data_IF_419251545811
#
_entry.id   IF_419251545811
#
_cell.length_a   1.000
_cell.length_b   1.000
_cell.length_c   1.000
_cell.angle_alpha   90.00
_cell.angle_beta   90.00
_cell.angle_gamma   90.00
#
_symmetry.space_group_name_H-M   'P 1'
#
loop_
_entity.id
_entity.type
_entity.pdbx_description
1 polymer ?
2 non-polymer ?
3 non-polymer ?
4 non-polymer ?
5 water ?
#
# COMPACT_ATOMS: atom_id res chain seq x y z
N UNK A 1 -52.15 16.02 -13.18
CA UNK A 1 -51.66 16.00 -11.79
C UNK A 1 -52.13 14.75 -11.07
N UNK A 2 -53.43 14.65 -10.83
CA UNK A 2 -53.97 13.82 -9.76
C UNK A 2 -53.01 12.71 -9.36
N UNK A 3 -52.64 11.88 -10.33
CA UNK A 3 -51.51 10.97 -10.17
C UNK A 3 -50.25 11.54 -10.82
N UNK A 4 -49.63 12.51 -10.15
CA UNK A 4 -48.23 12.85 -10.39
C UNK A 4 -47.31 12.03 -9.48
N UNK A 5 -46.54 11.13 -10.10
CA UNK A 5 -45.36 10.55 -9.46
C UNK A 5 -44.11 11.22 -10.03
N UNK A 6 -44.27 12.33 -10.73
CA UNK A 6 -43.11 13.11 -11.19
C UNK A 6 -42.36 13.61 -9.97
N UNK A 7 -41.05 13.33 -9.92
CA UNK A 7 -40.18 13.97 -8.97
C UNK A 7 -40.00 15.45 -9.36
N UNK A 8 -39.69 16.31 -8.38
CA UNK A 8 -39.29 17.71 -8.62
C UNK A 8 -38.43 18.25 -7.48
N UNK A 9 -37.66 19.33 -7.72
CA UNK A 9 -36.70 19.81 -6.71
C UNK A 9 -37.28 19.98 -5.32
N UNK A 10 -36.45 19.73 -4.32
CA UNK A 10 -36.91 19.61 -2.94
C UNK A 10 -37.11 20.97 -2.33
N UNK A 11 -38.10 21.06 -1.44
CA UNK A 11 -38.27 22.21 -0.56
C UNK A 11 -37.26 22.01 0.58
N UNK A 12 -36.71 23.10 1.10
CA UNK A 12 -35.62 23.07 2.09
C UNK A 12 -35.98 22.36 3.43
N UNK A 13 -37.26 22.39 3.79
CA UNK A 13 -37.81 21.61 4.92
C UNK A 13 -38.23 20.18 4.51
N UNK A 14 -38.06 19.85 3.22
CA UNK A 14 -38.46 18.55 2.71
C UNK A 14 -37.32 17.61 2.82
N UNK A 15 -37.14 17.10 4.04
CA UNK A 15 -35.95 16.35 4.43
C UNK A 15 -35.88 14.97 3.77
N UNK A 16 -36.92 14.15 3.85
CA UNK A 16 -36.89 12.82 3.20
C UNK A 16 -36.65 12.88 1.67
N UNK A 17 -36.94 14.04 1.07
CA UNK A 17 -36.67 14.32 -0.33
C UNK A 17 -35.18 14.59 -0.60
N UNK A 18 -34.57 15.38 0.29
CA UNK A 18 -33.17 15.82 0.18
C UNK A 18 -32.31 14.66 0.58
N UNK A 19 -32.74 13.89 1.57
CA UNK A 19 -32.09 12.63 1.92
C UNK A 19 -32.06 11.70 0.71
N UNK A 20 -33.21 11.57 0.06
CA UNK A 20 -33.36 10.69 -1.09
C UNK A 20 -32.55 11.17 -2.27
N UNK A 21 -32.47 12.49 -2.48
CA UNK A 21 -31.61 13.05 -3.52
C UNK A 21 -30.12 12.80 -3.21
N UNK A 22 -29.74 12.89 -1.95
CA UNK A 22 -28.40 12.49 -1.57
C UNK A 22 -28.13 11.03 -1.94
N UNK A 23 -29.07 10.14 -1.63
CA UNK A 23 -28.94 8.71 -2.00
C UNK A 23 -28.87 8.43 -3.53
N UNK A 24 -29.77 9.02 -4.31
CA UNK A 24 -29.75 8.87 -5.76
C UNK A 24 -28.40 9.30 -6.34
N UNK A 25 -27.88 10.40 -5.84
CA UNK A 25 -26.58 10.91 -6.25
C UNK A 25 -25.44 9.91 -6.00
N UNK A 26 -25.30 9.45 -4.76
CA UNK A 26 -24.34 8.45 -4.39
C UNK A 26 -24.44 7.23 -5.26
N UNK A 27 -25.63 6.69 -5.36
CA UNK A 27 -25.86 5.54 -6.24
C UNK A 27 -25.55 5.74 -7.69
N UNK A 28 -25.55 6.98 -8.20
CA UNK A 28 -25.29 7.12 -9.63
C UNK A 28 -23.96 7.84 -9.93
N UNK A 29 -23.09 7.89 -8.95
CA UNK A 29 -21.79 8.54 -9.10
C UNK A 29 -20.60 7.79 -8.57
N UNK A 30 -20.81 6.59 -8.05
CA UNK A 30 -19.73 5.84 -7.42
C UNK A 30 -18.68 5.38 -8.41
N UNK A 31 -19.05 5.25 -9.65
CA UNK A 31 -18.16 4.93 -10.77
C UNK A 31 -17.23 6.11 -11.13
N UNK A 32 -17.54 7.31 -10.60
CA UNK A 32 -16.82 8.50 -10.97
C UNK A 32 -17.40 9.14 -12.20
N UNK A 33 -17.33 10.47 -12.22
CA UNK A 33 -17.58 11.29 -13.41
C UNK A 33 -16.46 12.34 -13.50
N UNK A 34 -15.33 11.99 -14.10
CA UNK A 34 -14.14 12.85 -13.98
C UNK A 34 -14.27 14.11 -14.71
N UNK A 35 -15.21 14.12 -15.66
CA UNK A 35 -15.52 15.33 -16.37
C UNK A 35 -16.02 16.46 -15.44
N UNK A 36 -16.63 16.11 -14.32
CA UNK A 36 -17.12 17.08 -13.39
C UNK A 36 -16.45 17.00 -12.03
N UNK A 37 -15.22 16.48 -12.00
CA UNK A 37 -14.39 16.43 -10.79
C UNK A 37 -14.94 15.50 -9.72
N UNK A 38 -15.72 14.50 -10.14
CA UNK A 38 -16.26 13.48 -9.27
C UNK A 38 -15.40 12.25 -9.34
N UNK A 39 -14.89 11.85 -8.17
CA UNK A 39 -13.95 10.73 -8.04
C UNK A 39 -14.69 9.42 -7.84
N UNK A 40 -14.04 8.37 -8.30
CA UNK A 40 -14.48 7.04 -8.11
C UNK A 40 -14.54 6.68 -6.65
N UNK A 41 -15.61 5.99 -6.26
CA UNK A 41 -15.81 5.57 -4.90
C UNK A 41 -15.90 4.05 -4.71
N UNK A 42 -16.15 3.34 -5.79
CA UNK A 42 -16.23 1.92 -5.77
C UNK A 42 -15.98 1.37 -7.16
N UNK A 43 -14.82 0.67 -7.37
CA UNK A 43 -13.70 0.51 -6.41
C UNK A 43 -12.94 1.79 -6.19
N UNK A 44 -12.37 1.96 -5.02
CA UNK A 44 -11.48 3.10 -4.74
C UNK A 44 -10.19 2.53 -4.19
N UNK A 45 -9.06 2.95 -4.70
CA UNK A 45 -7.77 2.51 -4.19
C UNK A 45 -7.16 3.54 -3.26
N UNK A 46 -6.90 3.15 -2.02
CA UNK A 46 -6.04 3.91 -1.07
C UNK A 46 -4.57 3.50 -1.26
N UNK A 47 -3.76 4.34 -1.87
CA UNK A 47 -2.32 4.00 -2.16
C UNK A 47 -1.47 3.51 -1.01
N UNK A 48 -1.57 4.17 0.14
CA UNK A 48 -0.79 3.87 1.33
C UNK A 48 -1.48 4.21 2.65
N UNK A 49 -1.23 3.39 3.64
CA UNK A 49 -1.67 3.55 5.03
C UNK A 49 -0.56 2.93 5.89
N UNK A 50 0.45 3.74 6.21
CA UNK A 50 1.55 3.35 7.08
C UNK A 50 1.11 3.58 8.50
N UNK A 51 1.78 2.89 9.39
CA UNK A 51 1.41 2.97 10.76
C UNK A 51 2.55 2.35 11.56
N UNK A 52 2.80 2.95 12.71
CA UNK A 52 3.85 2.50 13.61
C UNK A 52 3.38 2.62 15.05
N UNK A 53 3.29 1.48 15.73
CA UNK A 53 3.08 1.46 17.17
C UNK A 53 4.42 1.34 17.86
N UNK A 54 4.83 2.42 18.53
CA UNK A 54 6.00 2.39 19.39
C UNK A 54 5.59 2.08 20.83
N UNK A 55 6.54 1.57 21.61
CA UNK A 55 7.76 1.04 21.04
C UNK A 55 7.66 -0.49 20.99
N UNK A 56 6.44 -1.02 21.09
CA UNK A 56 6.14 -2.34 20.52
C UNK A 56 6.73 -2.63 19.16
N UNK A 57 7.63 -1.76 18.70
CA UNK A 57 8.60 -2.13 17.67
C UNK A 57 8.10 -2.85 16.43
N UNK A 58 7.07 -2.31 15.83
CA UNK A 58 6.46 -2.96 14.73
C UNK A 58 5.92 -1.87 13.84
N UNK A 59 6.20 -1.95 12.55
CA UNK A 59 5.55 -1.06 11.60
C UNK A 59 4.68 -1.90 10.70
N UNK A 60 3.47 -1.43 10.46
CA UNK A 60 2.57 -2.10 9.54
C UNK A 60 2.13 -1.08 8.50
N UNK A 61 2.23 -1.48 7.23
CA UNK A 61 1.94 -0.60 6.10
C UNK A 61 1.06 -1.33 5.07
N UNK A 62 -0.15 -0.85 4.86
CA UNK A 62 -1.04 -1.37 3.81
C UNK A 62 -0.83 -0.62 2.52
N UNK A 63 -0.56 -1.33 1.43
CA UNK A 63 -0.28 -0.70 0.15
C UNK A 63 -1.32 -1.05 -0.94
N UNK A 64 -1.63 -0.06 -1.74
CA UNK A 64 -2.64 -0.17 -2.77
C UNK A 64 -3.88 -0.97 -2.35
N UNK A 65 -4.61 -0.42 -1.39
CA UNK A 65 -5.81 -1.08 -0.88
C UNK A 65 -7.00 -0.78 -1.77
N UNK A 66 -7.50 -1.79 -2.48
CA UNK A 66 -8.65 -1.65 -3.30
C UNK A 66 -9.87 -1.88 -2.45
N UNK A 67 -10.68 -0.83 -2.26
CA UNK A 67 -11.87 -0.87 -1.38
C UNK A 67 -13.17 -0.95 -2.21
N UNK A 68 -13.99 -1.96 -1.92
CA UNK A 68 -15.25 -2.21 -2.67
C UNK A 68 -16.37 -2.33 -1.61
N UNK A 69 -17.59 -1.97 -2.01
CA UNK A 69 -18.77 -2.08 -1.18
C UNK A 69 -19.51 -0.77 -1.00
N UNK A 70 -18.81 0.34 -1.17
CA UNK A 70 -19.45 1.65 -1.04
C UNK A 70 -20.56 1.98 -2.02
N UNK A 71 -20.57 1.37 -3.21
CA UNK A 71 -21.75 1.48 -4.06
C UNK A 71 -23.09 1.10 -3.36
N UNK A 72 -23.02 0.17 -2.39
CA UNK A 72 -24.15 -0.35 -1.66
C UNK A 72 -24.50 0.43 -0.36
N UNK A 73 -23.90 1.58 -0.11
CA UNK A 73 -24.06 2.22 1.17
C UNK A 73 -25.45 2.85 1.27
N UNK A 74 -26.07 2.81 2.43
CA UNK A 74 -27.48 3.23 2.58
C UNK A 74 -27.57 4.26 3.65
N UNK A 75 -28.19 5.39 3.36
CA UNK A 75 -28.37 6.48 4.32
C UNK A 75 -29.16 5.98 5.53
N UNK A 76 -28.69 6.32 6.72
CA UNK A 76 -29.37 5.91 7.94
C UNK A 76 -29.87 7.06 8.80
N UNK A 77 -29.35 8.23 8.54
CA UNK A 77 -29.74 9.44 9.20
C UNK A 77 -29.40 10.58 8.27
N UNK A 78 -30.26 11.58 8.30
CA UNK A 78 -30.08 12.76 7.52
C UNK A 78 -30.73 13.97 8.19
N UNK A 79 -29.91 14.89 8.70
CA UNK A 79 -30.33 16.17 9.28
C UNK A 79 -29.98 17.31 8.35
N UNK A 80 -30.91 18.26 8.17
CA UNK A 80 -30.57 19.56 7.53
C UNK A 80 -31.18 20.77 8.25
N UNK A 81 -30.33 21.49 8.99
CA UNK A 81 -30.71 22.64 9.80
C UNK A 81 -30.74 23.90 8.94
N UNK A 82 -31.92 24.47 8.76
CA UNK A 82 -32.16 25.48 7.73
C UNK A 82 -31.48 26.82 8.05
N UNK A 83 -31.27 27.08 9.34
CA UNK A 83 -30.59 28.31 9.79
C UNK A 83 -29.17 28.41 9.24
N UNK A 84 -28.37 27.37 9.46
CA UNK A 84 -26.98 27.34 8.99
C UNK A 84 -26.76 26.69 7.61
N UNK A 85 -27.81 26.09 7.05
CA UNK A 85 -27.69 25.05 6.00
C UNK A 85 -26.62 24.04 6.43
N UNK A 86 -26.68 23.67 7.71
CA UNK A 86 -25.81 22.66 8.30
C UNK A 86 -26.41 21.27 8.00
N UNK A 87 -25.59 20.41 7.38
CA UNK A 87 -25.97 19.06 7.01
C UNK A 87 -25.27 18.06 7.91
N UNK A 88 -26.01 17.05 8.37
CA UNK A 88 -25.42 15.85 8.97
C UNK A 88 -26.13 14.58 8.49
N UNK A 89 -25.38 13.65 7.90
CA UNK A 89 -25.99 12.40 7.47
C UNK A 89 -25.04 11.23 7.72
N UNK A 90 -25.61 10.06 7.98
CA UNK A 90 -24.82 8.84 8.10
C UNK A 90 -25.27 7.81 7.07
N UNK A 91 -24.34 6.99 6.61
CA UNK A 91 -24.68 5.82 5.82
C UNK A 91 -24.14 4.56 6.50
N UNK A 92 -24.85 3.45 6.31
CA UNK A 92 -24.34 2.14 6.69
C UNK A 92 -23.61 1.48 5.50
N UNK A 93 -22.43 0.94 5.77
CA UNK A 93 -21.64 0.32 4.76
C UNK A 93 -20.92 -0.99 5.20
N UNK A 94 -20.83 -1.95 4.26
CA UNK A 94 -20.00 -3.14 4.40
C UNK A 94 -18.97 -3.07 3.27
N UNK A 95 -17.71 -3.01 3.61
CA UNK A 95 -16.69 -3.01 2.61
C UNK A 95 -15.63 -4.08 2.80
N UNK A 96 -14.90 -4.31 1.72
CA UNK A 96 -13.77 -5.17 1.69
C UNK A 96 -12.60 -4.35 1.19
N UNK A 97 -11.46 -4.42 1.88
CA UNK A 97 -10.25 -3.72 1.42
C UNK A 97 -9.21 -4.76 1.11
N UNK A 98 -8.74 -4.79 -0.13
CA UNK A 98 -7.80 -5.83 -0.55
C UNK A 98 -6.51 -5.23 -1.13
N UNK A 99 -5.35 -5.59 -0.56
CA UNK A 99 -4.03 -5.14 -1.06
C UNK A 99 -2.83 -5.85 -0.44
N UNK A 100 -1.69 -5.16 -0.34
CA UNK A 100 -0.48 -5.72 0.23
C UNK A 100 -0.27 -5.21 1.65
N UNK A 101 0.19 -6.09 2.51
CA UNK A 101 0.66 -5.76 3.87
C UNK A 101 2.18 -5.89 3.92
N UNK A 102 2.84 -4.84 4.42
CA UNK A 102 4.26 -4.93 4.80
C UNK A 102 4.36 -4.85 6.33
N UNK A 103 4.95 -5.88 6.91
CA UNK A 103 5.26 -5.91 8.33
C UNK A 103 6.78 -5.70 8.45
N UNK A 104 7.20 -4.68 9.18
CA UNK A 104 8.60 -4.52 9.49
C UNK A 104 8.87 -4.76 10.98
N UNK A 105 9.97 -5.45 11.24
CA UNK A 105 10.47 -5.69 12.58
C UNK A 105 11.84 -5.04 12.66
N UNK A 106 11.86 -3.74 12.96
CA UNK A 106 13.07 -2.93 12.85
C UNK A 106 14.26 -3.38 13.74
N UNK A 107 14.00 -3.91 14.93
CA UNK A 107 15.10 -4.28 15.81
C UNK A 107 15.80 -5.55 15.29
N UNK A 108 15.07 -6.35 14.51
CA UNK A 108 15.62 -7.51 13.80
C UNK A 108 16.00 -7.21 12.34
N UNK A 109 15.66 -6.03 11.84
CA UNK A 109 15.94 -5.62 10.47
C UNK A 109 15.25 -6.52 9.43
N UNK A 110 14.02 -6.96 9.75
CA UNK A 110 13.28 -7.85 8.89
C UNK A 110 12.02 -7.21 8.35
N UNK A 111 11.54 -7.75 7.26
CA UNK A 111 10.40 -7.29 6.52
C UNK A 111 9.67 -8.52 5.96
N UNK A 112 8.35 -8.54 6.01
CA UNK A 112 7.54 -9.54 5.29
C UNK A 112 6.44 -8.81 4.53
N UNK A 113 6.13 -9.34 3.34
CA UNK A 113 5.18 -8.78 2.39
C UNK A 113 4.34 -9.89 1.79
N UNK A 114 3.02 -9.75 1.90
CA UNK A 114 2.05 -10.71 1.40
C UNK A 114 0.70 -10.04 1.19
N UNK A 115 -0.29 -10.78 0.73
CA UNK A 115 -1.61 -10.25 0.48
C UNK A 115 -2.45 -10.16 1.76
N UNK A 116 -3.28 -9.13 1.83
CA UNK A 116 -4.19 -8.90 2.97
C UNK A 116 -5.60 -8.49 2.50
N UNK A 117 -6.58 -8.94 3.26
CA UNK A 117 -7.97 -8.57 3.06
C UNK A 117 -8.54 -8.24 4.41
N UNK A 118 -9.13 -7.05 4.47
CA UNK A 118 -9.89 -6.57 5.61
C UNK A 118 -11.34 -6.43 5.21
N UNK A 119 -12.22 -6.84 6.11
CA UNK A 119 -13.67 -6.65 5.90
C UNK A 119 -14.28 -6.05 7.13
N UNK A 120 -15.07 -5.00 6.94
CA UNK A 120 -15.86 -4.41 8.00
C UNK A 120 -17.29 -4.01 7.60
N UNK A 121 -18.10 -3.96 8.65
CA UNK A 121 -19.36 -3.31 8.66
C UNK A 121 -19.21 -2.09 9.56
N UNK A 122 -19.68 -0.98 9.06
CA UNK A 122 -19.51 0.29 9.71
C UNK A 122 -20.73 1.15 9.45
N UNK A 123 -20.80 2.23 10.21
CA UNK A 123 -21.65 3.36 9.89
C UNK A 123 -20.73 4.58 10.01
N UNK A 124 -20.67 5.37 8.94
CA UNK A 124 -19.87 6.58 8.94
C UNK A 124 -20.80 7.77 8.73
N UNK A 125 -20.38 8.93 9.24
CA UNK A 125 -21.21 10.12 9.15
C UNK A 125 -20.41 11.27 8.62
N UNK A 126 -21.09 12.28 8.09
CA UNK A 126 -20.41 13.51 7.63
C UNK A 126 -21.22 14.69 8.17
N UNK A 127 -20.53 15.69 8.69
CA UNK A 127 -21.16 16.88 9.15
C UNK A 127 -20.46 18.05 8.46
N UNK A 128 -21.25 18.97 7.95
CA UNK A 128 -20.67 20.21 7.37
C UNK A 128 -21.77 21.20 7.15
N UNK A 129 -21.43 22.41 6.79
CA UNK A 129 -22.47 23.39 6.43
C UNK A 129 -22.18 23.99 5.08
N UNK A 130 -23.24 24.47 4.44
CA UNK A 130 -23.14 25.12 3.14
C UNK A 130 -23.09 26.62 3.34
N UNK A 131 -22.21 27.28 2.59
CA UNK A 131 -22.36 28.71 2.31
C UNK A 131 -22.74 28.87 0.83
N UNK A 132 -23.56 29.87 0.54
CA UNK A 132 -23.73 30.33 -0.85
C UNK A 132 -22.61 31.33 -1.15
N UNK A 133 -21.92 31.11 -2.27
CA UNK A 133 -20.72 31.88 -2.60
C UNK A 133 -20.80 32.44 -4.03
N UNK A 134 -19.89 33.39 -4.29
CA UNK A 134 -20.13 34.48 -5.26
C UNK A 134 -20.93 34.07 -6.48
N UNK A 135 -20.40 33.12 -7.27
CA UNK A 135 -19.22 32.29 -6.91
C UNK A 135 -18.09 32.43 -7.94
N UNK A 136 -18.46 32.81 -9.16
CA UNK A 136 -17.53 33.42 -10.09
C UNK A 136 -18.01 34.82 -10.46
N UNK A 137 -19.04 34.90 -11.31
CA UNK A 137 -19.51 36.17 -11.85
C UNK A 137 -21.01 36.16 -12.12
N UNK A 138 -21.78 36.15 -11.04
CA UNK A 138 -23.24 36.18 -11.14
C UNK A 138 -23.88 34.84 -10.85
N UNK A 139 -23.28 33.78 -11.36
CA UNK A 139 -23.63 32.43 -10.94
C UNK A 139 -23.36 32.28 -9.45
N UNK A 140 -24.41 32.11 -8.65
CA UNK A 140 -24.28 31.78 -7.24
C UNK A 140 -24.44 30.28 -7.03
N UNK A 141 -23.59 29.70 -6.18
CA UNK A 141 -23.64 28.26 -5.90
C UNK A 141 -23.52 28.00 -4.41
N UNK A 142 -24.04 26.86 -4.01
CA UNK A 142 -23.73 26.30 -2.71
C UNK A 142 -22.29 25.82 -2.63
N UNK A 143 -21.68 26.06 -1.47
CA UNK A 143 -20.33 25.66 -1.19
C UNK A 143 -20.33 24.89 0.12
N UNK A 144 -20.19 23.58 0.04
CA UNK A 144 -20.07 22.76 1.25
C UNK A 144 -18.73 23.05 1.93
N UNK A 145 -18.78 23.35 3.23
CA UNK A 145 -17.55 23.69 3.99
C UNK A 145 -16.81 22.46 4.50
N UNK A 146 -15.69 22.64 5.20
CA UNK A 146 -14.99 21.46 5.70
C UNK A 146 -15.86 20.57 6.61
N UNK A 147 -15.77 19.26 6.35
CA UNK A 147 -16.55 18.26 7.05
C UNK A 147 -15.81 17.59 8.22
N UNK A 148 -16.62 17.07 9.14
CA UNK A 148 -16.20 16.16 10.20
C UNK A 148 -16.80 14.79 9.84
N UNK A 149 -15.99 13.73 9.94
CA UNK A 149 -16.41 12.37 9.69
C UNK A 149 -16.39 11.56 11.00
N UNK A 150 -17.48 10.85 11.29
CA UNK A 150 -17.56 9.91 12.40
C UNK A 150 -17.46 8.52 11.82
N UNK A 151 -17.06 7.58 12.65
CA UNK A 151 -16.94 6.21 12.29
C UNK A 151 -17.33 5.30 13.46
N UNK A 152 -18.31 4.46 13.21
CA UNK A 152 -18.67 3.39 14.07
C UNK A 152 -18.56 2.06 13.31
N UNK A 153 -17.93 1.09 13.93
CA UNK A 153 -17.75 -0.27 13.45
C UNK A 153 -18.77 -1.15 14.18
N UNK A 154 -19.36 -2.08 13.47
CA UNK A 154 -20.24 -3.10 14.02
C UNK A 154 -19.55 -4.43 14.03
N UNK A 155 -19.43 -5.01 15.21
CA UNK A 155 -18.68 -6.24 15.38
C UNK A 155 -17.20 -5.95 15.38
N UNK A 156 -16.41 -6.95 14.99
CA UNK A 156 -15.00 -6.77 14.76
C UNK A 156 -14.67 -7.10 13.31
N UNK A 157 -13.98 -6.20 12.63
CA UNK A 157 -13.43 -6.46 11.31
C UNK A 157 -12.73 -7.80 11.22
N UNK A 158 -12.82 -8.47 10.08
CA UNK A 158 -12.02 -9.64 9.81
C UNK A 158 -10.80 -9.19 9.03
N UNK A 159 -9.64 -9.63 9.48
CA UNK A 159 -8.37 -9.38 8.81
C UNK A 159 -7.83 -10.73 8.48
N UNK A 160 -7.42 -10.87 7.23
CA UNK A 160 -7.11 -12.14 6.67
C UNK A 160 -5.89 -11.94 5.75
N UNK A 161 -4.99 -12.90 5.82
CA UNK A 161 -3.62 -12.81 5.30
C UNK A 161 -3.34 -14.09 4.48
N UNK A 162 -2.42 -14.04 3.53
CA UNK A 162 -2.13 -15.24 2.77
C UNK A 162 -1.63 -16.31 3.72
N UNK A 163 -1.81 -17.59 3.42
CA UNK A 163 -1.36 -18.58 4.37
C UNK A 163 0.19 -18.63 4.44
N UNK A 164 0.86 -18.24 3.37
CA UNK A 164 2.32 -18.18 3.42
C UNK A 164 2.82 -17.08 4.35
N UNK A 165 2.03 -16.01 4.45
CA UNK A 165 2.36 -14.92 5.32
C UNK A 165 2.05 -15.28 6.74
N UNK A 166 0.93 -15.94 6.99
CA UNK A 166 0.72 -16.49 8.36
C UNK A 166 1.91 -17.34 8.81
N UNK A 167 2.27 -18.31 7.98
CA UNK A 167 3.34 -19.23 8.30
C UNK A 167 4.64 -18.53 8.62
N UNK A 168 5.00 -17.56 7.79
CA UNK A 168 6.21 -16.74 8.00
C UNK A 168 6.18 -16.00 9.34
N UNK A 169 5.04 -15.43 9.69
CA UNK A 169 4.94 -14.70 10.95
C UNK A 169 4.95 -15.61 12.21
N UNK A 170 4.18 -16.71 12.17
CA UNK A 170 4.17 -17.72 13.18
C UNK A 170 5.59 -18.13 13.48
N UNK A 171 6.42 -18.20 12.48
CA UNK A 171 7.72 -18.81 12.61
C UNK A 171 8.80 -17.81 12.98
N UNK A 172 8.43 -16.55 13.12
CA UNK A 172 9.32 -15.47 13.49
C UNK A 172 9.23 -15.10 14.99
N UNK A 173 10.33 -15.26 15.72
CA UNK A 173 10.34 -15.10 17.18
C UNK A 173 10.08 -13.66 17.68
N UNK A 174 10.63 -12.68 16.94
CA UNK A 174 10.39 -11.26 17.25
C UNK A 174 8.92 -10.86 17.08
N UNK A 175 8.32 -11.30 15.97
CA UNK A 175 6.90 -11.11 15.81
C UNK A 175 6.10 -11.91 16.81
N UNK A 176 6.44 -13.16 17.00
CA UNK A 176 5.69 -13.93 18.00
C UNK A 176 5.79 -13.36 19.39
N UNK A 177 6.93 -12.79 19.73
CA UNK A 177 7.11 -12.14 21.05
C UNK A 177 6.13 -10.98 21.24
N UNK A 178 5.86 -10.30 20.16
CA UNK A 178 4.95 -9.18 20.12
C UNK A 178 3.51 -9.66 20.14
N UNK A 179 3.20 -10.63 19.31
CA UNK A 179 1.83 -11.13 19.30
C UNK A 179 1.39 -11.77 20.65
N UNK A 180 2.34 -12.40 21.33
CA UNK A 180 2.11 -13.07 22.60
C UNK A 180 1.94 -12.05 23.74
N UNK A 181 2.86 -11.08 23.84
CA UNK A 181 2.78 -10.05 24.85
C UNK A 181 1.79 -8.89 24.51
N UNK A 182 1.46 -8.64 23.23
CA UNK A 182 0.70 -7.46 22.83
C UNK A 182 -0.39 -7.80 21.82
N UNK A 183 -0.77 -9.06 21.77
CA UNK A 183 -1.89 -9.50 20.92
C UNK A 183 -3.06 -8.58 21.00
N UNK A 184 -3.47 -8.29 22.21
CA UNK A 184 -4.52 -7.28 22.48
C UNK A 184 -4.45 -6.13 21.51
N UNK A 185 -3.34 -5.42 21.53
CA UNK A 185 -3.25 -4.07 20.92
C UNK A 185 -3.14 -4.14 19.39
N UNK A 186 -2.47 -5.15 18.87
CA UNK A 186 -2.58 -5.48 17.47
C UNK A 186 -4.03 -5.58 17.00
N UNK A 187 -4.80 -6.42 17.68
CA UNK A 187 -6.25 -6.50 17.48
C UNK A 187 -6.95 -5.14 17.55
N UNK A 188 -6.57 -4.30 18.50
CA UNK A 188 -6.97 -2.87 18.51
C UNK A 188 -6.72 -2.30 17.14
N UNK A 189 -5.45 -2.32 16.70
CA UNK A 189 -5.00 -1.69 15.47
C UNK A 189 -5.91 -1.93 14.27
N UNK A 190 -6.43 -3.15 14.20
CA UNK A 190 -7.34 -3.59 13.15
C UNK A 190 -8.62 -2.75 13.05
N UNK A 191 -9.20 -2.37 14.18
CA UNK A 191 -10.38 -1.46 14.22
C UNK A 191 -10.02 0.00 13.85
N UNK A 192 -8.86 0.48 14.31
CA UNK A 192 -8.33 1.78 13.90
C UNK A 192 -8.23 1.83 12.39
N UNK A 193 -7.64 0.78 11.82
CA UNK A 193 -7.45 0.74 10.37
C UNK A 193 -8.77 0.77 9.61
N UNK A 194 -9.77 0.00 10.06
CA UNK A 194 -11.13 0.07 9.47
C UNK A 194 -11.64 1.50 9.50
N UNK A 195 -11.51 2.18 10.63
CA UNK A 195 -11.97 3.55 10.71
C UNK A 195 -11.14 4.45 9.82
N UNK A 196 -9.88 4.13 9.60
CA UNK A 196 -9.13 4.95 8.62
C UNK A 196 -9.61 4.82 7.18
N UNK A 197 -9.94 3.60 6.80
CA UNK A 197 -10.50 3.38 5.46
C UNK A 197 -11.81 4.15 5.32
N UNK A 198 -12.65 4.06 6.31
CA UNK A 198 -13.93 4.73 6.31
C UNK A 198 -13.82 6.24 6.21
N UNK A 199 -12.91 6.82 7.00
CA UNK A 199 -12.60 8.26 6.99
C UNK A 199 -12.17 8.73 5.60
N UNK A 200 -11.19 8.05 5.06
CA UNK A 200 -10.65 8.34 3.75
C UNK A 200 -11.72 8.38 2.66
N UNK A 201 -12.51 7.33 2.61
CA UNK A 201 -13.52 7.22 1.58
C UNK A 201 -14.63 8.17 1.82
N UNK A 202 -15.00 8.45 3.07
CA UNK A 202 -16.11 9.40 3.26
C UNK A 202 -15.71 10.83 2.88
N UNK A 203 -14.44 11.15 3.03
CA UNK A 203 -13.95 12.45 2.62
C UNK A 203 -14.10 12.55 1.10
N UNK A 204 -13.82 11.46 0.37
CA UNK A 204 -13.98 11.49 -1.09
C UNK A 204 -15.43 11.71 -1.47
N UNK A 205 -16.32 11.10 -0.71
CA UNK A 205 -17.68 11.13 -1.15
C UNK A 205 -18.30 12.52 -0.90
N UNK A 206 -17.87 13.18 0.14
CA UNK A 206 -18.24 14.58 0.40
C UNK A 206 -17.56 15.53 -0.59
N UNK A 207 -16.34 15.22 -1.02
CA UNK A 207 -15.70 15.91 -2.14
C UNK A 207 -16.58 15.91 -3.34
N UNK A 208 -17.20 14.75 -3.58
CA UNK A 208 -18.11 14.60 -4.72
C UNK A 208 -19.37 15.40 -4.63
N UNK A 209 -20.01 15.39 -3.47
CA UNK A 209 -21.18 16.27 -3.26
C UNK A 209 -20.75 17.72 -3.41
N UNK A 210 -19.63 18.07 -2.78
CA UNK A 210 -19.09 19.39 -2.94
C UNK A 210 -18.84 19.77 -4.41
N UNK A 211 -18.27 18.86 -5.18
CA UNK A 211 -18.01 19.10 -6.59
C UNK A 211 -19.29 19.27 -7.39
N UNK A 212 -20.30 18.45 -7.10
CA UNK A 212 -21.62 18.59 -7.75
C UNK A 212 -22.28 19.94 -7.39
N UNK A 213 -22.22 20.34 -6.12
CA UNK A 213 -22.82 21.63 -5.73
C UNK A 213 -22.19 22.85 -6.43
N UNK A 214 -20.95 22.74 -6.88
CA UNK A 214 -20.29 23.80 -7.60
C UNK A 214 -20.79 23.98 -9.01
N UNK A 215 -21.09 22.87 -9.67
CA UNK A 215 -21.56 22.85 -11.06
C UNK A 215 -22.99 23.35 -11.14
N UNK A 216 -23.82 22.81 -10.25
CA UNK A 216 -25.24 23.06 -10.23
C UNK A 216 -25.56 24.52 -9.78
N UNK A 217 -26.78 25.03 -10.08
CA UNK A 217 -27.19 26.44 -9.78
C UNK A 217 -27.46 26.94 -8.31
N UNK A 218 -28.02 26.14 -7.40
CA UNK A 218 -28.82 24.98 -7.71
C UNK A 218 -30.17 25.17 -7.07
N UNK A 219 -31.07 25.69 -7.89
CA UNK A 219 -32.48 25.50 -7.71
C UNK A 219 -32.83 24.00 -7.81
N UNK A 220 -31.80 23.13 -7.85
CA UNK A 220 -31.95 21.71 -7.48
C UNK A 220 -31.77 21.60 -5.94
N UNK A 221 -32.70 22.22 -5.23
CA UNK A 221 -32.55 22.57 -3.81
C UNK A 221 -33.56 21.82 -2.93
N UNK B 9 13.42 -34.22 -14.34
CA UNK B 9 14.77 -34.62 -13.96
C UNK B 9 15.09 -34.51 -12.46
N UNK B 10 14.06 -34.45 -11.60
CA UNK B 10 14.21 -34.59 -10.13
C UNK B 10 13.20 -35.59 -9.57
N UNK B 11 13.40 -35.99 -8.31
CA UNK B 11 12.37 -36.61 -7.49
C UNK B 11 11.78 -35.48 -6.62
N UNK B 12 10.48 -35.58 -6.34
CA UNK B 12 9.80 -34.54 -5.57
C UNK B 12 10.24 -34.50 -4.10
N UNK B 13 10.63 -35.63 -3.55
CA UNK B 13 11.13 -35.67 -2.17
C UNK B 13 12.62 -35.40 -2.12
N UNK B 14 13.24 -35.32 -3.29
CA UNK B 14 14.64 -34.88 -3.40
C UNK B 14 14.71 -33.35 -3.48
N UNK B 15 14.88 -32.73 -2.32
CA UNK B 15 14.87 -31.29 -2.23
C UNK B 15 16.30 -30.69 -2.37
N UNK B 16 17.31 -31.56 -2.24
CA UNK B 16 18.69 -31.20 -2.58
C UNK B 16 18.81 -31.01 -4.09
N UNK B 17 18.07 -31.84 -4.82
CA UNK B 17 17.99 -31.80 -6.27
C UNK B 17 17.28 -30.54 -6.72
N UNK B 18 16.09 -30.32 -6.15
CA UNK B 18 15.23 -29.19 -6.50
C UNK B 18 15.93 -27.86 -6.16
N UNK B 19 16.71 -27.87 -5.08
CA UNK B 19 17.50 -26.70 -4.68
C UNK B 19 18.64 -26.42 -5.65
N UNK B 20 19.43 -27.43 -6.01
CA UNK B 20 20.40 -27.29 -7.11
C UNK B 20 19.69 -26.75 -8.35
N UNK B 21 18.58 -27.39 -8.73
CA UNK B 21 17.80 -27.00 -9.90
C UNK B 21 17.51 -25.51 -9.88
N UNK B 22 16.99 -25.02 -8.76
CA UNK B 22 16.64 -23.60 -8.60
C UNK B 22 17.85 -22.69 -8.81
N UNK B 23 18.92 -22.97 -8.10
CA UNK B 23 20.11 -22.18 -8.20
C UNK B 23 20.57 -22.11 -9.65
N UNK B 24 20.66 -23.29 -10.28
CA UNK B 24 21.07 -23.37 -11.67
C UNK B 24 20.17 -22.48 -12.56
N UNK B 25 18.87 -22.51 -12.28
CA UNK B 25 17.89 -21.72 -13.05
C UNK B 25 18.17 -20.22 -12.92
N UNK B 26 18.30 -19.73 -11.69
CA UNK B 26 18.69 -18.35 -11.43
C UNK B 26 19.96 -18.03 -12.18
N UNK B 27 20.96 -18.88 -11.99
CA UNK B 27 22.29 -18.65 -12.58
C UNK B 27 22.26 -18.49 -14.09
N UNK B 28 21.29 -19.13 -14.73
CA UNK B 28 21.13 -19.08 -16.19
C UNK B 28 20.07 -18.09 -16.71
N UNK B 29 19.54 -17.22 -15.86
CA UNK B 29 18.47 -16.31 -16.28
C UNK B 29 18.58 -14.85 -15.84
N UNK B 30 19.66 -14.50 -15.11
CA UNK B 30 19.75 -13.15 -14.48
C UNK B 30 19.89 -12.07 -15.56
N UNK B 31 20.40 -12.49 -16.71
CA UNK B 31 20.60 -11.62 -17.84
C UNK B 31 19.31 -11.36 -18.64
N UNK B 32 18.20 -12.02 -18.29
CA UNK B 32 16.93 -11.88 -19.02
C UNK B 32 16.83 -12.80 -20.25
N UNK B 33 15.64 -13.38 -20.48
CA UNK B 33 15.31 -14.10 -21.72
C UNK B 33 13.94 -13.62 -22.23
N UNK B 34 13.93 -12.51 -22.99
CA UNK B 34 12.73 -11.71 -23.32
C UNK B 34 11.62 -12.45 -24.05
N UNK B 35 12.02 -13.43 -24.84
CA UNK B 35 11.07 -14.27 -25.58
C UNK B 35 10.17 -14.99 -24.58
N UNK B 36 10.78 -15.35 -23.43
CA UNK B 36 10.12 -16.10 -22.38
C UNK B 36 9.57 -15.16 -21.29
N UNK B 37 9.45 -13.87 -21.59
CA UNK B 37 9.07 -12.84 -20.59
C UNK B 37 9.81 -13.00 -19.26
N UNK B 38 11.09 -13.36 -19.35
CA UNK B 38 11.95 -13.50 -18.18
C UNK B 38 12.95 -12.34 -18.13
N UNK B 39 12.88 -11.55 -17.06
CA UNK B 39 13.47 -10.22 -17.02
C UNK B 39 14.87 -10.22 -16.43
N UNK B 40 15.65 -9.19 -16.79
CA UNK B 40 16.98 -8.99 -16.21
C UNK B 40 16.89 -8.82 -14.68
N UNK B 41 17.64 -9.65 -13.96
CA UNK B 41 17.83 -9.51 -12.52
C UNK B 41 19.16 -8.83 -12.21
N UNK B 42 20.08 -8.86 -13.18
CA UNK B 42 21.40 -8.30 -12.98
C UNK B 42 22.04 -7.86 -14.27
N UNK B 43 22.24 -6.54 -14.46
CA UNK B 43 21.73 -5.46 -13.62
C UNK B 43 20.23 -5.28 -13.80
N UNK B 44 19.61 -4.68 -12.78
CA UNK B 44 18.18 -4.41 -12.84
C UNK B 44 18.02 -2.97 -12.38
N UNK B 45 17.24 -2.20 -13.11
CA UNK B 45 17.04 -0.80 -12.80
C UNK B 45 15.64 -0.62 -12.24
N UNK B 46 15.61 0.11 -11.13
CA UNK B 46 14.37 0.48 -10.46
C UNK B 46 14.15 1.94 -10.79
N UNK B 47 13.10 2.23 -11.56
CA UNK B 47 12.85 3.61 -11.97
C UNK B 47 12.69 4.60 -10.81
N UNK B 48 11.95 4.18 -9.79
CA UNK B 48 11.60 5.10 -8.72
C UNK B 48 11.37 4.39 -7.40
N UNK B 49 11.86 5.04 -6.35
CA UNK B 49 11.73 4.62 -4.97
C UNK B 49 11.68 5.87 -4.09
N UNK B 50 10.50 6.19 -3.58
CA UNK B 50 10.27 7.42 -2.79
C UNK B 50 9.94 7.04 -1.36
N UNK B 51 10.37 7.83 -0.41
CA UNK B 51 9.92 7.66 0.98
C UNK B 51 10.06 8.96 1.78
N UNK B 52 9.20 9.10 2.79
CA UNK B 52 9.33 10.21 3.74
C UNK B 52 9.65 9.68 5.12
N UNK B 53 10.71 10.22 5.74
CA UNK B 53 11.09 9.79 7.08
C UNK B 53 10.16 10.38 8.13
N UNK B 54 10.28 9.88 9.36
CA UNK B 54 9.22 9.99 10.35
C UNK B 54 9.16 11.39 10.97
N UNK B 55 9.81 11.55 12.12
CA UNK B 55 9.65 12.75 12.93
C UNK B 55 10.31 13.95 12.26
N UNK B 56 11.40 13.70 11.55
CA UNK B 56 11.87 14.59 10.50
C UNK B 56 11.12 14.32 9.20
N UNK B 57 10.40 15.32 8.72
CA UNK B 57 9.91 15.35 7.35
C UNK B 57 11.08 15.42 6.36
N UNK B 58 11.73 14.28 6.13
CA UNK B 58 12.70 14.17 5.06
C UNK B 58 12.06 13.32 3.98
N UNK B 59 11.92 13.86 2.79
CA UNK B 59 11.56 13.05 1.62
C UNK B 59 12.81 12.64 0.89
N UNK B 60 12.95 11.35 0.63
CA UNK B 60 14.09 10.79 -0.06
C UNK B 60 13.54 10.09 -1.29
N UNK B 61 14.00 10.46 -2.46
CA UNK B 61 13.61 9.79 -3.69
C UNK B 61 14.88 9.30 -4.40
N UNK B 62 14.81 8.11 -4.97
CA UNK B 62 15.90 7.55 -5.75
C UNK B 62 15.37 7.36 -7.14
N UNK B 63 16.17 7.72 -8.12
CA UNK B 63 15.75 7.58 -9.51
C UNK B 63 16.73 6.74 -10.30
N UNK B 64 16.19 5.78 -11.05
CA UNK B 64 16.98 4.84 -11.86
C UNK B 64 18.13 4.24 -11.06
N UNK B 65 17.77 3.51 -10.02
CA UNK B 65 18.74 2.77 -9.28
C UNK B 65 19.10 1.55 -10.09
N UNK B 66 20.37 1.48 -10.49
CA UNK B 66 20.93 0.28 -11.12
C UNK B 66 21.51 -0.69 -10.06
N UNK B 67 20.82 -1.81 -9.87
CA UNK B 67 21.18 -2.81 -8.87
C UNK B 67 21.93 -3.98 -9.51
N UNK B 68 23.18 -4.15 -9.09
CA UNK B 68 23.97 -5.28 -9.50
C UNK B 68 24.31 -6.11 -8.27
N UNK B 69 24.64 -7.38 -8.50
CA UNK B 69 25.08 -8.30 -7.46
C UNK B 69 24.20 -9.54 -7.25
N UNK B 70 23.04 -9.58 -7.93
CA UNK B 70 22.07 -10.67 -7.73
C UNK B 70 22.42 -11.89 -8.52
N UNK B 71 23.26 -11.72 -9.52
CA UNK B 71 23.73 -12.86 -10.28
C UNK B 71 24.49 -13.82 -9.33
N UNK B 72 25.07 -13.26 -8.26
CA UNK B 72 25.89 -14.01 -7.27
C UNK B 72 25.14 -14.43 -6.00
N UNK B 73 23.81 -14.37 -6.04
CA UNK B 73 22.99 -14.82 -4.91
C UNK B 73 23.01 -16.35 -4.81
N UNK B 74 23.14 -16.84 -3.59
CA UNK B 74 23.23 -18.25 -3.35
C UNK B 74 22.06 -18.69 -2.50
N UNK B 75 21.33 -19.70 -2.96
CA UNK B 75 20.33 -20.39 -2.11
C UNK B 75 20.89 -20.69 -0.71
N UNK B 76 20.13 -20.31 0.31
CA UNK B 76 20.50 -20.46 1.71
C UNK B 76 19.43 -21.27 2.46
N UNK B 77 18.29 -21.49 1.81
CA UNK B 77 17.19 -22.24 2.39
C UNK B 77 16.30 -22.72 1.26
N UNK B 78 15.88 -23.97 1.33
CA UNK B 78 14.91 -24.55 0.41
C UNK B 78 13.99 -25.65 1.03
N UNK B 79 12.72 -25.58 0.66
CA UNK B 79 11.68 -26.38 1.28
C UNK B 79 10.60 -26.63 0.26
N UNK B 80 10.23 -27.89 0.12
CA UNK B 80 9.10 -28.24 -0.71
C UNK B 80 8.36 -29.33 0.02
N UNK B 81 7.13 -29.05 0.40
CA UNK B 81 6.20 -30.10 0.83
C UNK B 81 5.37 -30.61 -0.34
N UNK B 82 5.77 -31.73 -0.91
CA UNK B 82 5.12 -32.23 -2.10
C UNK B 82 3.63 -32.34 -1.85
N UNK B 83 3.29 -32.58 -0.59
CA UNK B 83 1.91 -32.84 -0.20
C UNK B 83 1.01 -31.64 -0.45
N UNK B 84 1.29 -30.54 0.26
CA UNK B 84 0.49 -29.33 0.15
C UNK B 84 1.13 -28.34 -0.83
N UNK B 85 2.28 -28.71 -1.37
CA UNK B 85 2.74 -28.13 -2.65
C UNK B 85 3.60 -26.90 -2.28
N UNK B 86 3.78 -26.65 -0.99
CA UNK B 86 4.42 -25.44 -0.51
C UNK B 86 5.89 -25.34 -0.95
N UNK B 87 6.22 -24.25 -1.63
CA UNK B 87 7.61 -23.88 -1.86
C UNK B 87 8.05 -22.71 -0.96
N UNK B 88 9.31 -22.75 -0.56
CA UNK B 88 9.88 -21.79 0.36
C UNK B 88 11.39 -21.83 0.24
N UNK B 89 11.94 -20.74 -0.30
CA UNK B 89 13.36 -20.64 -0.44
C UNK B 89 13.87 -19.24 -0.10
N UNK B 90 15.13 -19.11 0.30
CA UNK B 90 15.77 -17.82 0.56
C UNK B 90 17.14 -17.82 -0.10
N UNK B 91 17.66 -16.65 -0.48
CA UNK B 91 19.04 -16.59 -1.00
C UNK B 91 19.78 -15.50 -0.27
N UNK B 92 21.09 -15.70 -0.13
CA UNK B 92 21.93 -14.63 0.41
C UNK B 92 22.50 -13.82 -0.74
N UNK B 93 22.50 -12.49 -0.59
CA UNK B 93 22.96 -11.61 -1.66
C UNK B 93 23.64 -10.34 -1.13
N UNK B 94 24.77 -9.96 -1.73
CA UNK B 94 25.31 -8.63 -1.54
C UNK B 94 25.02 -7.82 -2.78
N UNK B 95 24.48 -6.61 -2.64
CA UNK B 95 24.21 -5.79 -3.84
C UNK B 95 24.69 -4.35 -3.71
N UNK B 96 24.83 -3.74 -4.90
CA UNK B 96 25.18 -2.33 -5.08
C UNK B 96 24.04 -1.71 -5.85
N UNK B 97 23.55 -0.57 -5.38
CA UNK B 97 22.51 0.18 -6.08
C UNK B 97 23.02 1.57 -6.43
N UNK B 98 23.02 1.89 -7.73
CA UNK B 98 23.57 3.15 -8.21
C UNK B 98 22.54 3.99 -8.96
N UNK B 99 22.40 5.24 -8.57
CA UNK B 99 21.51 6.15 -9.28
C UNK B 99 21.49 7.56 -8.71
N UNK B 100 20.36 8.25 -8.86
CA UNK B 100 20.25 9.65 -8.46
C UNK B 100 19.45 9.78 -7.17
N UNK B 101 19.98 10.52 -6.21
CA UNK B 101 19.30 10.79 -4.94
C UNK B 101 18.70 12.21 -4.93
N UNK B 102 17.40 12.33 -4.68
CA UNK B 102 16.76 13.61 -4.44
C UNK B 102 16.34 13.71 -2.98
N UNK B 103 16.81 14.75 -2.30
CA UNK B 103 16.54 14.93 -0.86
C UNK B 103 15.75 16.22 -0.63
N UNK B 104 14.54 16.08 -0.08
CA UNK B 104 13.68 17.21 0.16
C UNK B 104 13.40 17.44 1.64
N UNK B 105 13.50 18.70 2.02
CA UNK B 105 13.00 19.19 3.31
C UNK B 105 11.71 19.95 2.97
N UNK B 106 10.52 19.29 3.00
CA UNK B 106 9.22 19.84 2.54
C UNK B 106 8.63 20.97 3.39
N UNK B 107 9.16 21.16 4.59
CA UNK B 107 8.92 22.41 5.38
C UNK B 107 9.32 23.64 4.56
N UNK B 108 10.58 23.65 4.12
CA UNK B 108 11.09 24.66 3.20
C UNK B 108 10.88 24.23 1.72
N UNK B 109 10.72 22.92 1.49
CA UNK B 109 10.76 22.31 0.14
C UNK B 109 12.09 22.68 -0.53
N UNK B 110 13.17 22.32 0.16
CA UNK B 110 14.50 22.63 -0.29
C UNK B 110 15.13 21.31 -0.69
N UNK B 111 15.61 21.28 -1.93
CA UNK B 111 16.05 20.08 -2.63
C UNK B 111 17.53 20.14 -2.97
N UNK B 112 18.24 19.10 -2.57
CA UNK B 112 19.53 18.74 -3.11
C UNK B 112 19.34 17.45 -3.91
N UNK B 113 20.07 17.32 -5.00
CA UNK B 113 20.12 16.07 -5.76
C UNK B 113 21.59 15.75 -6.00
N UNK B 114 21.86 14.49 -6.34
CA UNK B 114 23.23 14.02 -6.53
C UNK B 114 23.26 12.54 -6.85
N UNK B 115 24.42 12.11 -7.28
CA UNK B 115 24.76 10.68 -7.44
C UNK B 115 24.91 9.96 -6.08
N UNK B 116 24.37 8.74 -6.00
CA UNK B 116 24.46 7.89 -4.80
C UNK B 116 24.74 6.42 -5.18
N UNK B 117 25.54 5.78 -4.33
CA UNK B 117 25.72 4.34 -4.34
C UNK B 117 25.26 3.80 -3.00
N UNK B 118 24.49 2.73 -3.04
CA UNK B 118 24.21 1.92 -1.83
C UNK B 118 24.75 0.51 -1.93
N UNK B 119 25.40 0.06 -0.87
CA UNK B 119 25.87 -1.29 -0.76
C UNK B 119 25.21 -1.93 0.43
N UNK B 120 24.70 -3.13 0.22
CA UNK B 120 24.04 -3.87 1.27
C UNK B 120 24.26 -5.35 1.11
N UNK B 121 24.27 -6.00 2.26
CA UNK B 121 24.22 -7.44 2.33
C UNK B 121 22.86 -7.87 2.92
N UNK B 122 22.23 -8.84 2.28
CA UNK B 122 20.96 -9.33 2.80
C UNK B 122 20.66 -10.77 2.46
N UNK B 123 19.54 -11.20 3.04
CA UNK B 123 18.81 -12.40 2.67
C UNK B 123 17.39 -12.02 2.28
N UNK B 124 16.98 -12.51 1.11
CA UNK B 124 15.62 -12.44 0.67
C UNK B 124 15.04 -13.85 0.57
N UNK B 125 13.73 -13.97 0.51
CA UNK B 125 13.09 -15.28 0.37
C UNK B 125 11.71 -15.15 -0.24
N UNK B 126 11.21 -16.29 -0.75
CA UNK B 126 9.92 -16.36 -1.40
C UNK B 126 9.17 -17.57 -0.92
N UNK B 127 7.88 -17.40 -0.69
CA UNK B 127 7.00 -18.55 -0.36
C UNK B 127 5.76 -18.54 -1.24
N UNK B 128 5.43 -19.68 -1.85
CA UNK B 128 4.23 -19.78 -2.68
C UNK B 128 3.96 -21.27 -2.86
N UNK B 129 2.78 -21.60 -3.38
CA UNK B 129 2.46 -22.99 -3.75
C UNK B 129 2.23 -23.13 -5.25
N UNK B 130 2.58 -24.30 -5.78
CA UNK B 130 2.26 -24.67 -7.16
C UNK B 130 0.83 -25.21 -7.20
N UNK B 131 0.22 -25.06 -8.36
CA UNK B 131 -0.96 -25.80 -8.74
C UNK B 131 -0.73 -26.20 -10.20
N UNK B 132 -1.54 -27.13 -10.71
CA UNK B 132 -1.49 -27.43 -12.13
C UNK B 132 -2.64 -26.70 -12.83
N UNK B 133 -2.30 -26.01 -13.92
CA UNK B 133 -3.25 -25.19 -14.68
C UNK B 133 -3.62 -25.89 -15.97
N UNK B 134 -4.90 -25.74 -16.33
CA UNK B 134 -5.51 -26.55 -17.33
C UNK B 134 -5.70 -25.77 -18.64
N UNK B 140 -1.34 -28.09 -19.67
CA UNK B 140 -1.09 -28.82 -18.42
C UNK B 140 0.29 -28.44 -17.82
N UNK B 141 0.35 -27.22 -17.25
CA UNK B 141 1.59 -26.61 -16.74
C UNK B 141 1.57 -26.33 -15.24
N UNK B 142 2.74 -26.16 -14.64
CA UNK B 142 2.81 -25.75 -13.22
C UNK B 142 2.59 -24.24 -13.11
N UNK B 143 1.85 -23.85 -12.09
CA UNK B 143 1.47 -22.45 -11.85
C UNK B 143 1.86 -22.00 -10.43
N UNK B 144 3.02 -21.35 -10.32
CA UNK B 144 3.45 -20.71 -9.07
C UNK B 144 2.44 -19.61 -8.76
N UNK B 145 1.76 -19.73 -7.62
CA UNK B 145 0.74 -18.73 -7.20
C UNK B 145 1.36 -17.50 -6.55
N UNK B 146 0.52 -16.57 -6.06
CA UNK B 146 1.02 -15.31 -5.49
C UNK B 146 1.94 -15.53 -4.25
N UNK B 147 3.06 -14.81 -4.15
CA UNK B 147 4.10 -15.16 -3.16
C UNK B 147 4.13 -14.25 -1.92
N UNK B 148 4.74 -14.73 -0.85
CA UNK B 148 5.11 -13.76 0.19
C UNK B 148 6.60 -13.62 0.14
N UNK B 149 7.04 -12.38 0.25
CA UNK B 149 8.44 -12.01 0.17
C UNK B 149 8.92 -11.61 1.57
N UNK B 150 10.09 -12.12 1.94
CA UNK B 150 10.80 -11.68 3.13
C UNK B 150 12.18 -11.05 2.85
N UNK B 151 12.66 -10.24 3.79
CA UNK B 151 13.92 -9.55 3.67
C UNK B 151 14.52 -9.40 5.06
N UNK B 152 15.79 -9.68 5.13
CA UNK B 152 16.59 -9.38 6.29
C UNK B 152 17.90 -8.71 5.86
N UNK B 153 18.25 -7.64 6.54
CA UNK B 153 19.51 -6.96 6.28
C UNK B 153 20.58 -7.33 7.32
N UNK B 154 21.78 -7.67 6.83
CA UNK B 154 22.91 -7.97 7.73
C UNK B 154 23.85 -6.78 7.88
N UNK B 155 24.05 -6.35 9.12
CA UNK B 155 24.89 -5.19 9.41
C UNK B 155 24.31 -3.87 8.92
N UNK B 156 25.19 -2.98 8.51
CA UNK B 156 24.84 -1.61 8.16
C UNK B 156 25.10 -1.36 6.66
N UNK B 157 24.04 -1.19 5.86
CA UNK B 157 24.32 -0.75 4.50
C UNK B 157 25.19 0.54 4.42
N UNK B 158 26.03 0.64 3.40
CA UNK B 158 26.81 1.84 3.25
C UNK B 158 26.08 2.74 2.25
N UNK B 159 26.23 4.04 2.42
CA UNK B 159 25.55 5.02 1.56
C UNK B 159 26.60 6.00 1.20
N UNK B 160 26.81 6.21 -0.09
CA UNK B 160 27.88 7.11 -0.46
C UNK B 160 27.44 8.00 -1.58
N UNK B 161 27.75 9.26 -1.41
CA UNK B 161 27.27 10.36 -2.24
C UNK B 161 28.54 11.09 -2.67
N UNK B 162 28.45 11.98 -3.67
CA UNK B 162 29.66 12.65 -4.15
C UNK B 162 30.24 13.59 -3.09
N UNK B 163 31.49 13.98 -3.31
CA UNK B 163 32.21 14.87 -2.40
C UNK B 163 31.48 16.21 -2.24
N UNK B 164 31.08 16.82 -3.36
CA UNK B 164 30.42 18.15 -3.28
C UNK B 164 29.11 18.02 -2.50
N UNK B 165 28.32 17.00 -2.79
CA UNK B 165 27.02 16.86 -2.15
C UNK B 165 27.22 16.80 -0.64
N UNK B 166 28.10 15.87 -0.24
CA UNK B 166 28.41 15.70 1.18
C UNK B 166 28.68 17.05 1.83
N UNK B 167 29.52 17.86 1.19
CA UNK B 167 29.97 19.11 1.78
C UNK B 167 28.89 20.20 1.86
N UNK B 168 28.01 20.23 0.87
CA UNK B 168 26.93 21.23 0.82
C UNK B 168 25.90 20.96 1.90
N UNK B 169 25.54 19.69 2.08
CA UNK B 169 24.64 19.28 3.16
C UNK B 169 25.27 19.59 4.51
N UNK B 170 26.56 19.34 4.64
CA UNK B 170 27.29 19.74 5.85
C UNK B 170 27.13 21.25 6.13
N UNK B 171 27.22 22.06 5.07
CA UNK B 171 27.12 23.52 5.21
C UNK B 171 25.67 23.96 5.45
N UNK B 172 24.73 23.16 4.96
CA UNK B 172 23.31 23.40 5.23
C UNK B 172 23.03 23.17 6.71
N UNK B 173 22.77 24.27 7.42
CA UNK B 173 22.59 24.22 8.87
C UNK B 173 21.27 23.54 9.27
N UNK B 174 20.28 23.61 8.38
CA UNK B 174 19.08 22.78 8.47
C UNK B 174 19.46 21.26 8.52
N UNK B 175 20.22 20.82 7.52
CA UNK B 175 20.54 19.40 7.38
C UNK B 175 21.56 18.86 8.37
N UNK B 176 22.52 19.68 8.76
CA UNK B 176 23.49 19.22 9.74
C UNK B 176 22.73 18.84 11.03
N UNK B 177 21.81 19.70 11.45
CA UNK B 177 21.08 19.53 12.70
C UNK B 177 20.12 18.34 12.63
N UNK B 178 19.65 18.03 11.43
CA UNK B 178 18.90 16.80 11.19
C UNK B 178 19.82 15.57 11.20
N UNK B 179 21.04 15.74 10.74
CA UNK B 179 22.02 14.66 10.77
C UNK B 179 22.44 14.32 12.22
N UNK B 180 22.72 15.36 13.01
CA UNK B 180 23.17 15.20 14.38
C UNK B 180 22.03 14.74 15.31
N UNK B 181 20.83 15.25 15.07
CA UNK B 181 19.68 14.85 15.88
C UNK B 181 19.26 13.41 15.61
N UNK B 182 19.13 13.08 14.33
CA UNK B 182 18.33 11.92 13.92
C UNK B 182 19.13 10.89 13.13
N UNK B 183 20.39 10.69 13.50
CA UNK B 183 21.23 9.71 12.85
C UNK B 183 20.68 8.31 12.87
N UNK B 184 20.15 7.90 14.02
CA UNK B 184 19.66 6.54 14.22
C UNK B 184 18.46 6.24 13.30
N UNK B 185 17.63 7.24 13.07
CA UNK B 185 16.46 7.09 12.22
C UNK B 185 16.93 7.00 10.76
N UNK B 186 18.00 7.75 10.45
CA UNK B 186 18.69 7.69 9.15
C UNK B 186 19.34 6.33 8.84
N UNK B 187 20.09 5.78 9.79
CA UNK B 187 20.71 4.47 9.61
C UNK B 187 19.62 3.39 9.42
N UNK B 188 18.50 3.57 10.11
CA UNK B 188 17.35 2.69 9.98
C UNK B 188 16.70 2.87 8.63
N UNK B 189 16.51 4.13 8.24
CA UNK B 189 15.90 4.44 6.96
C UNK B 189 16.64 3.75 5.84
N UNK B 190 17.94 3.73 5.98
CA UNK B 190 18.84 3.16 4.96
C UNK B 190 18.64 1.64 4.82
N UNK B 191 18.35 0.95 5.91
CA UNK B 191 18.03 -0.50 5.90
C UNK B 191 16.68 -0.80 5.27
N UNK B 192 15.72 0.08 5.49
CA UNK B 192 14.41 -0.01 4.87
C UNK B 192 14.52 0.19 3.33
N UNK B 193 15.40 1.08 2.92
CA UNK B 193 15.61 1.26 1.50
C UNK B 193 16.21 -0.02 0.92
N UNK B 194 17.22 -0.58 1.57
CA UNK B 194 17.82 -1.86 1.13
C UNK B 194 16.71 -2.93 0.99
N UNK B 195 15.81 -3.00 1.95
CA UNK B 195 14.71 -4.00 1.86
C UNK B 195 13.71 -3.75 0.76
N UNK B 196 13.47 -2.50 0.52
CA UNK B 196 12.69 -2.07 -0.62
C UNK B 196 13.28 -2.64 -1.92
N UNK B 197 14.57 -2.43 -2.10
CA UNK B 197 15.29 -2.91 -3.25
C UNK B 197 15.16 -4.44 -3.38
N UNK B 198 15.35 -5.16 -2.28
CA UNK B 198 15.27 -6.61 -2.28
C UNK B 198 13.87 -7.13 -2.61
N UNK B 199 12.85 -6.62 -1.93
CA UNK B 199 11.46 -7.01 -2.23
C UNK B 199 11.15 -6.85 -3.72
N UNK B 200 11.60 -5.73 -4.27
CA UNK B 200 11.31 -5.40 -5.64
C UNK B 200 11.99 -6.37 -6.54
N UNK B 201 13.26 -6.64 -6.29
CA UNK B 201 14.02 -7.54 -7.14
C UNK B 201 13.58 -8.99 -6.94
N UNK B 202 13.25 -9.33 -5.71
CA UNK B 202 12.78 -10.70 -5.42
C UNK B 202 11.42 -10.97 -6.12
N UNK B 203 10.52 -10.01 -6.15
CA UNK B 203 9.24 -10.16 -6.85
C UNK B 203 9.49 -10.51 -8.31
N UNK B 204 10.46 -9.82 -8.92
CA UNK B 204 10.77 -10.05 -10.33
C UNK B 204 11.33 -11.43 -10.48
N UNK B 205 12.12 -11.83 -9.48
CA UNK B 205 12.74 -13.14 -9.43
C UNK B 205 11.71 -14.26 -9.43
N UNK B 206 10.65 -14.12 -8.64
CA UNK B 206 9.65 -15.17 -8.68
C UNK B 206 8.76 -14.99 -9.90
N UNK B 207 8.73 -13.80 -10.47
CA UNK B 207 8.05 -13.64 -11.76
C UNK B 207 8.70 -14.54 -12.81
N UNK B 208 10.02 -14.43 -12.94
CA UNK B 208 10.82 -15.28 -13.85
C UNK B 208 10.51 -16.77 -13.72
N UNK B 209 10.42 -17.23 -12.47
CA UNK B 209 10.07 -18.64 -12.13
C UNK B 209 8.65 -18.95 -12.61
N UNK B 210 7.72 -18.09 -12.26
CA UNK B 210 6.33 -18.24 -12.68
C UNK B 210 6.28 -18.37 -14.21
N UNK B 211 7.10 -17.55 -14.88
CA UNK B 211 7.10 -17.44 -16.34
C UNK B 211 7.63 -18.71 -16.99
N UNK B 212 8.75 -19.19 -16.46
CA UNK B 212 9.35 -20.44 -16.93
C UNK B 212 8.41 -21.63 -16.73
N UNK B 213 7.78 -21.73 -15.55
CA UNK B 213 6.83 -22.80 -15.25
C UNK B 213 5.62 -22.84 -16.22
N UNK B 214 5.29 -21.70 -16.80
CA UNK B 214 4.15 -21.61 -17.72
C UNK B 214 4.43 -22.13 -19.15
N UNK B 215 5.65 -21.94 -19.64
CA UNK B 215 6.06 -22.45 -20.95
C UNK B 215 7.18 -23.49 -20.82
N UNK B 216 7.11 -24.28 -19.74
CA UNK B 216 7.83 -25.56 -19.62
C UNK B 216 6.80 -26.60 -19.16
N UNK B 217 6.94 -27.85 -19.63
CA UNK B 217 6.02 -28.91 -19.24
C UNK B 217 6.25 -29.38 -17.79
N UNK B 218 5.24 -30.01 -17.21
CA UNK B 218 5.34 -30.58 -15.85
C UNK B 218 6.49 -31.59 -15.71
N UNK B 219 6.91 -32.18 -16.82
CA UNK B 219 7.97 -33.21 -16.86
C UNK B 219 9.37 -32.69 -16.50
N UNK B 220 9.62 -31.40 -16.72
CA UNK B 220 10.76 -30.72 -16.07
C UNK B 220 10.45 -30.74 -14.57
N UNK B 221 11.42 -30.40 -13.73
CA UNK B 221 11.24 -30.43 -12.26
C UNK B 221 11.25 -31.87 -11.71
#
# INVERSE_FOLDING_TARGET
SKLNLSTEPCDVSDIECISKATQVFLDNTYQGIPEYNIKKLDPITIPSLEKSIEKINLNVRYNNLKVTGFKNQKISHFTLVRDTKAVNFKTKVNFTAEGKLVIELPKSSKTYTGEVTIEASAEGGAAYSYSVKTDDKGVEHYEAGPETVSCEIFGEPTLSVSSTLEDALKLDSDFKKIFTEYGKQLTEGRKQTACRIVETVYAVSVHNIRAAARILPKSAYFKNV
SKLNLSTEPCDVSDIECISKATQVFLDNTYQGIPEYNIKKLDPITIPSLEKSIEKINLNVRYNNLKVTGFKNQKISHFTLVRDTKAVNFKTKVNFTAEGKLVIELPKSSKTYTGEVTIEASAEGGAAYSYSVKTDDKGVEHYEAGPETVSCEIFGEPTLSVSSTLEDALKLDSDFKKIFTEYGKQLTEGRKQTACRIVETVYAVSVHNIRAAARILPKSAYFKNV
#
